data_IF_374217239946
#
_entry.id   IF_374217239946
#
_cell.length_a   1.000
_cell.length_b   1.000
_cell.length_c   1.000
_cell.angle_alpha   90.00
_cell.angle_beta   90.00
_cell.angle_gamma   90.00
#
_symmetry.space_group_name_H-M   'P 1'
#
loop_
_entity.id
_entity.type
_entity.pdbx_description
1 polymer ?
#
# COMPACT_ATOMS: atom_id res chain seq x y z
N UNK A 1 8.74 14.85 -10.88
CA UNK A 1 8.42 16.08 -10.00
C UNK A 1 7.20 17.02 -10.66
N UNK A 2 6.44 16.31 -11.70
CA UNK A 2 4.99 16.68 -12.45
C UNK A 2 3.95 16.52 -11.88
N UNK A 3 3.79 15.64 -10.79
CA UNK A 3 1.95 15.26 -10.18
C UNK A 3 2.01 17.00 -9.70
N UNK A 4 0.37 16.90 -10.01
CA UNK A 4 -0.51 18.32 -9.16
C UNK A 4 -1.18 17.86 -8.46
N UNK A 5 -1.39 16.59 -8.18
CA UNK A 5 -2.65 15.99 -7.57
C UNK A 5 -4.01 16.34 -8.30
N UNK A 6 -4.16 16.30 -9.42
CA UNK A 6 -5.02 17.18 -10.34
C UNK A 6 -6.47 15.28 -10.17
N UNK A 7 -6.17 14.04 -9.91
CA UNK A 7 -6.62 13.35 -9.82
C UNK A 7 -7.11 12.73 -11.48
N UNK A 8 -6.33 12.96 -12.78
CA UNK A 8 -6.86 12.87 -13.71
C UNK A 8 -6.15 11.11 -14.26
N UNK A 9 -5.49 10.86 -13.56
CA UNK A 9 -4.61 9.33 -13.64
C UNK A 9 -5.39 8.35 -12.74
N UNK A 10 -6.19 8.80 -11.79
CA UNK A 10 -7.42 7.78 -10.79
C UNK A 10 -8.31 7.90 -12.15
N UNK A 11 -9.34 8.82 -12.73
CA UNK A 11 -10.20 8.91 -13.10
C UNK A 11 -10.09 8.32 -14.47
N UNK A 12 -8.76 8.62 -14.87
CA UNK A 12 -8.72 7.95 -16.45
C UNK A 12 -8.75 6.30 -16.54
N UNK A 13 -7.99 5.80 -15.63
CA UNK A 13 -8.05 4.14 -15.04
C UNK A 13 -9.01 3.24 -15.11
N UNK A 14 -9.21 2.61 -16.14
CA UNK A 14 -10.66 1.98 -16.27
C UNK A 14 -10.52 0.34 -15.55
N UNK A 15 -9.24 0.50 -14.98
CA UNK A 15 -8.85 -0.72 -13.70
C UNK A 15 -9.01 -0.26 -12.04
N UNK A 16 -9.34 0.99 -12.28
CA UNK A 16 -9.60 1.51 -10.65
C UNK A 16 -8.15 1.35 -9.70
N UNK A 17 -6.94 1.29 -10.42
CA UNK A 17 -4.99 0.78 -9.67
C UNK A 17 -4.54 1.42 -9.35
N UNK A 18 -5.32 3.08 -9.50
CA UNK A 18 -4.53 4.31 -9.11
C UNK A 18 -5.34 4.85 -8.27
N UNK A 19 -4.96 5.18 -6.90
CA UNK A 19 -6.22 5.91 -5.53
C UNK A 19 -4.94 7.24 -5.40
N UNK A 20 -5.64 8.22 -4.79
CA UNK A 20 -4.61 9.38 -3.98
C UNK A 20 -4.57 8.80 -2.62
N UNK A 21 -3.61 9.03 -1.76
CA UNK A 21 -3.15 8.67 -0.82
C UNK A 21 -2.58 9.90 0.23
N UNK A 22 -3.43 10.19 1.34
CA UNK A 22 -2.62 11.57 2.20
C UNK A 22 -1.13 11.44 1.97
N UNK A 23 -0.65 12.86 1.73
CA UNK A 23 0.95 13.31 1.53
C UNK A 23 1.90 12.68 2.95
N UNK A 24 0.86 13.02 4.24
CA UNK A 24 1.37 12.81 5.28
C UNK A 24 1.46 11.14 5.94
N UNK A 25 0.55 10.30 4.87
CA UNK A 25 0.65 8.87 5.35
C UNK A 25 1.94 8.23 5.20
N UNK A 26 2.29 7.20 5.78
CA UNK A 26 3.45 6.70 5.92
C UNK A 26 3.54 5.24 5.52
N UNK A 27 2.25 4.69 5.75
CA UNK A 27 2.28 3.03 5.80
C UNK A 27 1.82 3.23 4.12
N UNK A 28 1.70 2.36 3.37
CA UNK A 28 0.94 2.06 2.08
C UNK A 28 0.71 0.60 1.55
N UNK A 29 -0.22 0.24 1.16
CA UNK A 29 -0.71 -0.63 0.48
C UNK A 29 -0.48 -0.71 -1.12
N UNK A 30 0.61 -1.51 -1.67
CA UNK A 30 1.38 -1.33 -2.92
C UNK A 30 0.01 -2.29 -3.66
N UNK A 31 -0.15 -3.10 -2.97
CA UNK A 31 -1.24 -4.48 -3.52
C UNK A 31 -2.32 -3.94 -4.11
N UNK A 32 -3.03 -4.03 -5.31
CA UNK A 32 -4.32 -3.29 -5.74
C UNK A 32 -5.48 -4.69 -6.17
N UNK A 33 -4.52 -5.26 -6.67
CA UNK A 33 -5.41 -6.87 -6.89
C UNK A 33 -6.06 -7.45 -5.73
N UNK A 34 -7.38 -8.03 -6.18
CA UNK A 34 -8.23 -8.42 -5.48
C UNK A 34 -8.79 -9.92 -5.71
N UNK A 35 -7.99 -10.40 -6.45
CA UNK A 35 -7.69 -11.69 -6.88
C UNK A 35 -7.43 -12.59 -5.53
N UNK A 36 -7.90 -14.02 -5.54
CA UNK A 36 -6.72 -14.89 -4.84
C UNK A 36 -6.09 -14.71 -4.31
N UNK A 37 -5.10 -15.26 -2.94
CA UNK A 37 -3.50 -14.82 -2.79
C UNK A 37 -2.66 -15.76 -3.76
N UNK A 38 -3.28 -17.21 -4.09
CA UNK A 38 -2.85 -18.37 -5.05
C UNK A 38 -2.60 -17.71 -6.11
N UNK A 39 -3.65 -16.91 -6.86
CA UNK A 39 -3.19 -16.62 -8.25
C UNK A 39 -3.17 -15.25 -8.64
N UNK A 40 -2.73 -13.94 -7.57
CA UNK A 40 -2.21 -13.20 -7.32
C UNK A 40 -0.80 -13.40 -7.17
N UNK A 41 -0.51 -14.78 -6.14
CA UNK A 41 1.12 -15.24 -6.46
C UNK A 41 1.58 -16.11 -7.90
N UNK A 42 0.60 -16.26 -8.53
CA UNK A 42 0.77 -16.83 -9.82
C UNK A 42 1.34 -15.47 -11.23
N UNK A 43 1.03 -13.87 -10.74
CA UNK A 43 1.54 -13.44 -11.42
C UNK A 43 2.54 -11.71 -10.42
N UNK A 44 2.64 -12.18 -9.24
CA UNK A 44 3.12 -11.26 -8.75
C UNK A 44 3.36 -11.77 -7.57
N UNK A 45 4.85 -11.43 -7.50
CA UNK A 45 6.14 -12.63 -5.83
C UNK A 45 5.55 -11.40 -4.83
N UNK A 46 5.40 -10.33 -5.20
CA UNK A 46 5.25 -8.97 -3.81
C UNK A 46 4.14 -8.85 -3.19
N UNK A 47 3.00 -9.60 -4.29
CA UNK A 47 1.71 -9.02 -4.19
C UNK A 47 0.83 -9.67 -2.42
N UNK A 48 -0.48 -8.79 -2.14
CA UNK A 48 -0.47 -9.37 -1.05
C UNK A 48 -1.49 -10.99 -1.27
N UNK A 49 -1.57 -11.81 -0.62
CA UNK A 49 -2.20 -13.30 -0.35
C UNK A 49 -3.53 -13.16 0.65
N UNK A 50 -3.54 -12.11 1.08
CA UNK A 50 -5.37 -12.08 1.69
C UNK A 50 -5.05 -12.31 3.56
N UNK A 51 -3.35 -12.58 3.70
CA UNK A 51 -3.28 -13.20 4.99
C UNK A 51 -3.98 -12.72 6.19
N UNK A 52 -4.24 -11.54 5.73
CA UNK A 52 -4.30 -10.46 7.43
C UNK A 52 -4.04 -10.40 8.59
N UNK A 53 -2.86 -10.77 8.40
CA UNK A 53 -1.62 -10.28 9.55
C UNK A 53 -1.61 -8.83 10.30
N UNK A 54 -1.97 -7.70 8.72
CA UNK A 54 -1.67 -6.21 8.84
C UNK A 54 -2.97 -6.01 9.74
N UNK A 55 -4.59 -6.68 9.44
CA UNK A 55 -5.47 -6.50 10.53
C UNK A 55 -5.16 -7.04 11.46
N UNK A 56 -4.75 -8.15 12.15
CA UNK A 56 -4.63 -8.18 13.49
C UNK A 56 -3.54 -7.87 14.16
N UNK A 57 -2.55 -7.54 13.90
CA UNK A 57 -1.92 -6.63 14.64
C UNK A 57 -1.74 -4.62 14.37
N UNK A 58 -3.00 -4.29 14.10
CA UNK A 58 -2.96 -3.46 13.56
C UNK A 58 -3.93 -2.70 15.27
N UNK A 59 -2.98 -2.02 15.86
CA UNK A 59 -3.25 -1.31 17.42
C UNK A 59 -3.91 -0.40 17.65
N UNK A 60 -4.88 0.47 16.22
CA UNK A 60 -6.01 0.83 16.20
C UNK A 60 -7.10 0.88 15.14
N UNK A 61 -7.33 -0.92 14.85
CA UNK A 61 -8.06 -1.28 13.41
C UNK A 61 -8.32 -0.85 12.64
N UNK A 62 -7.35 0.16 12.33
CA UNK A 62 -6.99 0.96 10.91
C UNK A 62 -6.77 0.13 9.15
N UNK A 63 -7.18 -1.37 9.49
CA UNK A 63 -7.45 -1.92 8.36
C UNK A 63 -8.60 -2.24 8.02
N UNK A 64 -8.93 -2.02 6.53
CA UNK A 64 -10.45 -2.69 6.27
C UNK A 64 -9.86 -4.47 5.56
N UNK A 65 -10.55 -4.82 4.91
CA UNK A 65 -10.27 -6.07 4.32
C UNK A 65 -11.67 -6.79 3.68
N UNK A 66 -11.49 -6.15 2.11
CA UNK A 66 -12.46 -6.61 1.50
C UNK A 66 -11.87 -7.29 -0.11
N UNK A 67 -12.99 -8.35 -0.35
CA UNK A 67 -12.33 -8.46 -1.84
C UNK A 67 -10.81 -8.89 -1.53
N UNK A 68 -10.37 -9.87 -0.84
CA UNK A 68 -9.46 -10.39 -0.92
C UNK A 68 -8.19 -9.87 -0.37
N UNK A 69 -8.30 -8.44 -0.22
CA UNK A 69 -6.75 -7.61 -0.28
C UNK A 69 -7.39 -6.38 1.21
N UNK A 70 -6.39 -6.09 1.58
CA UNK A 70 -6.07 -5.46 2.92
C UNK A 70 -6.33 -3.75 2.28
N UNK A 71 -6.98 -3.05 3.31
CA UNK A 71 -6.74 -1.34 2.75
C UNK A 71 -6.57 -0.39 4.35
N UNK A 72 -6.07 0.33 3.65
CA UNK A 72 -5.66 1.24 5.64
C UNK A 72 -6.76 2.78 5.31
N UNK A 73 -7.57 2.19 6.27
CA UNK A 73 -8.51 3.53 6.86
C UNK A 73 -7.31 5.05 7.34
N UNK A 74 -6.29 5.52 6.40
CA UNK A 74 -5.80 6.14 7.00
C UNK A 74 -6.06 7.28 8.22
N UNK A 75 -7.42 7.86 8.48
CA UNK A 75 -8.01 8.52 9.63
C UNK A 75 -7.80 8.03 10.63
N UNK A 76 -7.41 6.75 11.08
CA UNK A 76 -7.45 5.63 11.95
C UNK A 76 -5.69 5.52 12.15
N UNK A 77 -5.53 5.49 10.84
CA UNK A 77 -3.97 5.05 11.08
C UNK A 77 -3.03 6.03 11.90
N UNK A 78 -2.21 5.60 12.89
CA UNK A 78 -0.99 6.20 13.70
C UNK A 78 0.35 6.13 13.37
N UNK A 79 0.22 5.53 12.08
CA UNK A 79 2.02 5.45 11.28
C UNK A 79 2.50 4.47 12.43
N UNK A 80 2.32 3.58 12.80
CA UNK A 80 3.04 3.03 13.80
C UNK A 80 4.18 1.72 12.58
N UNK A 81 4.00 1.65 11.49
CA UNK A 81 4.91 0.95 10.92
C UNK A 81 4.59 -0.85 10.86
N UNK A 82 4.10 -1.33 12.24
CA UNK A 82 3.92 -2.46 12.33
C UNK A 82 3.69 -3.60 11.67
N UNK A 83 2.75 -3.44 10.47
CA UNK A 83 1.94 -3.74 9.15
C UNK A 83 3.14 -3.87 8.15
N UNK A 84 4.19 -2.79 7.94
CA UNK A 84 5.40 -2.78 7.35
C UNK A 84 5.83 -4.47 7.50
N UNK A 85 6.57 -3.92 8.95
CA UNK A 85 7.29 -5.11 9.55
C UNK A 85 6.95 -6.35 9.20
N UNK A 86 5.49 -6.46 9.67
CA UNK A 86 4.95 -7.82 9.65
C UNK A 86 4.35 -8.65 8.66
N UNK A 87 4.26 -7.98 7.02
CA UNK A 87 3.64 -7.90 5.99
C UNK A 87 4.60 -9.05 5.40
N UNK A 88 4.61 -10.76 5.20
CA UNK A 88 5.25 -11.61 5.16
C UNK A 88 5.76 -11.15 3.01
N UNK A 89 4.56 -10.47 2.54
CA UNK A 89 4.83 -10.34 1.47
C UNK A 89 5.46 -8.89 0.72
N UNK A 90 5.57 -8.29 1.76
CA UNK A 90 6.14 -7.00 1.60
C UNK A 90 5.23 -6.26 0.85
N UNK A 91 4.02 -6.27 0.87
CA UNK A 91 2.82 -5.70 0.20
C UNK A 91 2.71 -4.42 1.04
N UNK A 92 3.12 -3.90 1.98
CA UNK A 92 2.81 -3.01 2.64
C UNK A 92 4.08 -2.40 2.82
N UNK A 93 4.14 -1.04 2.41
CA UNK A 93 5.97 -0.20 1.89
C UNK A 93 5.45 0.87 3.21
N UNK A 94 6.76 1.52 3.79
CA UNK A 94 7.34 3.04 4.26
C UNK A 94 7.66 3.72 3.45
N UNK A 95 6.80 4.83 3.13
CA UNK A 95 6.67 5.63 1.78
C UNK A 95 7.94 6.57 2.25
N UNK A 96 8.19 6.95 3.14
CA UNK A 96 9.26 7.76 4.04
C UNK A 96 10.64 7.44 3.72
N UNK A 97 10.99 6.21 3.54
CA UNK A 97 12.00 6.07 3.32
C UNK A 97 12.24 5.93 2.02
N UNK A 98 11.70 5.58 1.32
CA UNK A 98 11.75 5.85 -0.19
C UNK A 98 12.71 6.82 -0.59
N UNK A 99 11.78 8.32 -0.29
CA UNK A 99 12.34 9.80 -0.24
C UNK A 99 14.17 9.87 0.00
N UNK A 100 14.44 9.37 0.68
CA UNK A 100 15.54 9.19 1.11
C UNK A 100 16.38 8.45 0.34
N UNK A 101 16.40 6.97 0.01
CA UNK A 101 16.99 6.44 -0.59
C UNK A 101 16.47 6.87 -2.41
N UNK A 102 15.43 7.39 -2.83
CA UNK A 102 15.92 7.67 -4.24
C UNK A 102 16.58 8.85 -4.30
N UNK A 103 16.48 9.86 -2.73
CA UNK A 103 17.71 10.86 -3.08
C UNK A 103 18.73 10.81 -3.09
N UNK A 104 19.03 9.33 -2.51
CA UNK A 104 20.91 8.90 -2.62
C UNK A 104 21.14 8.76 -4.24
N UNK A 105 19.83 7.72 -4.80
CA UNK A 105 20.25 7.30 -5.86
C UNK A 105 20.14 8.36 -7.23
N UNK A 106 19.40 9.29 -7.28
CA UNK A 106 19.62 10.00 -8.29
C UNK A 106 20.68 11.30 -7.82
N UNK A 107 21.65 11.53 -6.52
CA UNK A 107 21.92 12.58 -6.36
C UNK A 107 23.54 12.57 -6.98
N UNK A 108 24.09 11.53 -8.04
CA UNK A 108 24.82 11.13 -8.70
C UNK A 108 24.22 11.30 -10.55
#
# INVERSE_FOLDING_TARGET
ENCTACNACVVACPKNIIELIPYESTAVVKCMSEDKGKEVRGYCSVGCIGCQICVKNCPTDAFTFENNLARINYEKCIDCLICVEKCPTKSIDNMSIVSEEFAKEFAN
#
